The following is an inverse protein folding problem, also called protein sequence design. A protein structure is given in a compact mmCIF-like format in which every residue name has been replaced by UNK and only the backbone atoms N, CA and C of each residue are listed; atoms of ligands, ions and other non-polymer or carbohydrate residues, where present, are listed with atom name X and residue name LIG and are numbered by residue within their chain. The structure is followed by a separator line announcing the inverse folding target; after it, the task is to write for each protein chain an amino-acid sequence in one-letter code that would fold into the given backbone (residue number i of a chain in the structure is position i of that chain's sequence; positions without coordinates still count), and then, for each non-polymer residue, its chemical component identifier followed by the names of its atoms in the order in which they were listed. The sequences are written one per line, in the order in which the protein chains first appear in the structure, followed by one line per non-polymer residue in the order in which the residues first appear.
data_IF_777937076334
#
_entry.id   IF_777937076334
#
_cell.length_a   1.000
_cell.length_b   1.000
_cell.length_c   1.000
_cell.angle_alpha   90.00
_cell.angle_beta   90.00
_cell.angle_gamma   90.00
#
_symmetry.space_group_name_H-M   'P 1'
#
loop_
_entity.id
_entity.type
_entity.pdbx_description
1 polymer ?
#
# COMPACT_ATOMS: atom_id res chain seq x y z
N UNK A 1 -2.33 19.87 -15.86
CA UNK A 1 -1.03 19.52 -16.56
C UNK A 1 -0.97 18.88 -18.08
N UNK A 2 -2.13 18.93 -18.74
CA UNK A 2 -2.22 18.69 -20.06
C UNK A 2 -1.54 20.00 -20.81
N UNK A 3 -1.21 21.41 -20.31
CA UNK A 3 -0.81 22.31 -20.68
C UNK A 3 0.70 23.17 -19.83
N UNK A 4 1.13 21.86 -19.58
CA UNK A 4 2.03 22.30 -18.34
C UNK A 4 3.55 22.38 -18.80
N UNK A 5 4.33 23.17 -18.93
CA UNK A 5 5.41 23.41 -19.02
C UNK A 5 6.61 22.43 -18.82
N UNK A 6 7.99 22.30 -19.20
CA UNK A 6 9.08 20.92 -19.01
C UNK A 6 9.83 21.26 -17.66
N UNK A 7 9.59 22.98 -17.68
CA UNK A 7 10.04 23.68 -16.21
C UNK A 7 9.19 22.92 -15.45
N UNK A 8 8.08 23.62 -15.37
CA UNK A 8 7.18 23.11 -14.33
C UNK A 8 6.86 21.63 -13.75
N UNK A 9 7.16 20.98 -14.98
CA UNK A 9 7.46 19.34 -14.59
C UNK A 9 8.32 18.96 -13.94
N UNK A 10 9.75 19.81 -14.05
CA UNK A 10 10.80 19.76 -13.30
C UNK A 10 11.26 20.02 -11.63
N UNK A 11 10.02 20.80 -11.55
CA UNK A 11 9.73 21.66 -10.17
C UNK A 11 9.02 20.54 -9.10
N UNK A 12 7.97 19.95 -10.20
CA UNK A 12 7.48 19.05 -9.24
C UNK A 12 8.05 17.98 -8.98
N UNK A 13 9.24 17.27 -10.11
CA UNK A 13 9.48 16.40 -9.87
C UNK A 13 10.57 16.32 -8.12
N UNK A 14 10.88 17.62 -8.11
CA UNK A 14 12.20 17.86 -6.97
C UNK A 14 11.04 17.59 -5.64
N UNK A 15 9.84 18.39 -5.84
CA UNK A 15 9.10 19.02 -4.62
C UNK A 15 8.17 17.26 -4.00
N UNK A 16 8.02 16.00 -5.40
CA UNK A 16 8.17 14.81 -5.19
C UNK A 16 8.31 14.24 -4.46
N UNK A 17 10.14 14.33 -4.58
CA UNK A 17 11.08 13.51 -3.81
C UNK A 17 10.94 13.07 -2.66
N UNK A 18 10.81 14.14 -1.41
CA UNK A 18 11.01 14.04 0.18
C UNK A 18 9.30 13.03 -0.07
N UNK A 19 8.04 13.18 -0.66
CA UNK A 19 7.13 12.61 -0.84
C UNK A 19 7.30 11.06 -1.16
N UNK A 20 8.19 10.72 -2.26
CA UNK A 20 8.42 9.43 -2.52
C UNK A 20 9.42 8.70 -1.91
N UNK A 21 10.00 9.48 -1.00
CA UNK A 21 11.06 8.95 -0.30
C UNK A 21 10.61 8.06 0.85
N UNK A 22 9.39 7.99 1.42
CA UNK A 22 8.41 7.52 2.64
C UNK A 22 7.45 7.24 2.06
N UNK A 23 7.02 6.52 0.75
CA UNK A 23 6.34 5.92 0.59
C UNK A 23 5.95 3.95 1.11
N UNK A 24 7.10 3.69 1.63
CA UNK A 24 7.11 2.94 2.44
C UNK A 24 6.38 2.77 4.20
N UNK A 25 6.88 4.21 4.45
CA UNK A 25 5.93 4.36 5.70
C UNK A 25 4.90 4.83 5.82
N UNK A 26 4.63 5.08 4.81
CA UNK A 26 3.01 5.54 4.35
C UNK A 26 2.04 4.05 4.09
N UNK A 27 2.26 3.19 3.72
CA UNK A 27 1.78 1.90 3.71
C UNK A 27 1.91 1.13 4.67
N UNK A 28 3.15 0.96 5.18
CA UNK A 28 2.71 0.42 6.95
C UNK A 28 2.20 1.37 7.50
N UNK A 29 1.95 3.12 7.63
CA UNK A 29 0.83 3.41 8.30
C UNK A 29 -0.32 3.11 8.17
N UNK A 30 -0.98 2.75 6.86
CA UNK A 30 -2.31 2.68 6.27
C UNK A 30 -2.44 0.94 7.39
N UNK A 31 -1.51 -0.08 6.98
CA UNK A 31 -1.72 -1.44 7.19
C UNK A 31 -1.70 -1.18 9.09
N UNK A 32 -1.48 0.24 9.81
CA UNK A 32 -1.79 -0.29 11.08
C UNK A 32 -3.00 0.41 11.65
N UNK A 33 -3.74 1.51 10.63
CA UNK A 33 -5.01 1.90 10.49
C UNK A 33 -6.07 0.31 10.37
N UNK A 34 -5.25 -0.34 9.39
CA UNK A 34 -6.51 -1.27 9.22
C UNK A 34 -6.34 -2.42 10.09
N UNK A 35 -5.60 -2.55 11.42
CA UNK A 35 -5.56 -3.39 12.53
C UNK A 35 -6.51 -3.18 13.46
N UNK A 36 -7.31 -1.37 13.45
CA UNK A 36 -7.99 -1.00 13.78
C UNK A 36 -9.34 -0.91 13.29
N UNK A 37 -9.77 -1.33 12.22
CA UNK A 37 -10.93 -1.23 11.20
C UNK A 37 -11.32 -2.24 10.84
N UNK A 38 -12.64 -2.84 10.68
CA UNK A 38 -13.55 -3.65 10.34
C UNK A 38 -14.32 -3.13 9.39
N UNK A 39 -14.60 -4.47 8.29
CA UNK A 39 -15.85 -3.99 8.09
C UNK A 39 -17.43 -3.91 9.41
N UNK A 40 -18.16 -3.85 8.98
CA UNK A 40 -19.74 -3.95 9.88
C UNK A 40 -20.21 -5.60 10.25
N UNK A 41 -20.08 -6.62 10.68
CA UNK A 41 -20.66 -7.52 10.58
C UNK A 41 -19.59 -8.73 10.42
N UNK A 42 -18.24 -8.32 10.12
CA UNK A 42 -17.10 -9.06 10.09
C UNK A 42 -15.95 -9.34 11.37
N UNK A 43 -15.60 -10.15 11.59
CA UNK A 43 -15.54 -10.53 12.99
C UNK A 43 -13.71 -10.53 13.26
N UNK A 44 -13.17 -10.29 11.98
CA UNK A 44 -11.48 -9.68 11.85
C UNK A 44 -11.48 -8.40 11.32
N UNK A 45 -10.42 -7.74 11.80
CA UNK A 45 -9.51 -6.90 10.95
C UNK A 45 -9.49 -6.44 10.00
N UNK A 46 -8.95 -5.43 9.01
CA UNK A 46 -8.81 -5.30 7.54
C UNK A 46 -7.62 -6.41 7.57
N UNK A 47 -6.53 -5.99 8.45
CA UNK A 47 -5.14 -6.44 8.48
C UNK A 47 -5.32 -7.60 8.64
N UNK A 48 -6.35 -8.11 9.80
CA UNK A 48 -6.07 -9.85 9.77
C UNK A 48 -6.42 -10.47 8.22
N UNK A 49 -7.57 -9.61 7.76
CA UNK A 49 -8.26 -10.66 6.40
C UNK A 49 -6.78 -10.42 5.68
N UNK A 50 -6.26 -9.04 5.09
CA UNK A 50 -4.90 -8.95 4.43
C UNK A 50 -3.66 -10.57 4.76
N UNK A 51 -3.73 -10.31 6.38
CA UNK A 51 -2.49 -11.48 6.81
C UNK A 51 -2.96 -12.93 6.47
N UNK A 52 -4.01 -13.28 6.45
CA UNK A 52 -4.75 -14.50 6.00
C UNK A 52 -4.72 -14.77 4.52
N UNK A 53 -5.03 -13.91 3.76
CA UNK A 53 -5.08 -13.95 1.94
C UNK A 53 -3.41 -14.11 1.56
N UNK A 54 -2.88 -13.17 2.39
CA UNK A 54 -1.03 -13.07 2.10
C UNK A 54 -0.25 -14.40 3.20
N UNK A 55 -0.27 -15.19 4.02
CA UNK A 55 0.01 -16.03 4.65
C UNK A 55 -0.84 -17.33 3.62
N UNK A 56 -2.00 -17.74 3.11
CA UNK A 56 -2.03 -18.08 1.76
C UNK A 56 -1.42 -18.47 0.85
N UNK A 57 -1.12 -17.27 0.23
CA UNK A 57 -0.52 -17.10 -0.95
C UNK A 57 1.24 -17.79 -0.78
N UNK A 58 1.32 -17.46 0.28
CA UNK A 58 3.12 -17.83 0.78
C UNK A 58 3.41 -19.24 0.68
N UNK A 59 2.22 -19.55 1.45
CA UNK A 59 2.31 -21.55 1.53
C UNK A 59 2.03 -21.73 0.14
N UNK A 60 1.37 -21.01 -0.61
CA UNK A 60 1.28 -21.73 -1.98
C UNK A 60 2.47 -22.07 -2.86
N UNK A 61 3.52 -20.88 -2.07
CA UNK A 61 4.62 -20.26 -2.38
C UNK A 61 4.69 -19.81 -4.11
N UNK A 62 3.51 -18.63 -3.91
CA UNK A 62 3.47 -17.61 -4.85
C UNK A 62 4.77 -16.77 -5.08
N UNK A 63 5.00 -16.17 -5.53
CA UNK A 63 6.32 -15.17 -5.89
C UNK A 63 5.53 -13.74 -4.74
N UNK A 64 7.13 -12.91 -4.53
CA UNK A 64 6.98 -12.60 -3.41
C UNK A 64 5.97 -10.78 -3.85
N UNK A 65 5.89 -10.83 -4.98
CA UNK A 65 4.88 -9.27 -5.82
C UNK A 65 3.36 -9.73 -5.52
N UNK A 66 2.99 -11.64 -5.73
CA UNK A 66 1.61 -11.75 -5.34
C UNK A 66 1.46 -11.80 -3.84
N UNK A 67 2.49 -12.22 -2.94
CA UNK A 67 2.05 -12.46 -1.70
C UNK A 67 1.77 -10.76 -1.07
N UNK A 68 2.66 -9.69 -1.68
CA UNK A 68 2.01 -8.44 -1.04
C UNK A 68 1.23 -7.78 -1.90
N UNK A 69 0.69 -8.07 -3.23
CA UNK A 69 -0.39 -7.74 -3.80
C UNK A 69 -1.66 -8.44 -2.71
N UNK A 70 -1.84 -9.41 -2.38
CA UNK A 70 -2.57 -10.08 -1.56
C UNK A 70 -2.47 -9.50 -0.32
N UNK A 71 -1.69 -9.32 0.41
CA UNK A 71 -1.66 -8.27 1.70
C UNK A 71 -2.48 -6.92 1.60
N UNK A 72 -2.24 -6.56 0.56
CA UNK A 72 -2.54 -4.73 0.04
C UNK A 72 -3.70 -4.54 -0.47
N UNK A 73 -4.63 -5.74 -0.51
CA UNK A 73 -5.56 -5.59 -1.38
C UNK A 73 -7.00 -4.52 -0.80
#
# INVERSE_FOLDING_TARGET
MKDGTREEYELLRKLEAPHLAITAERVLREMRHHAEETLGGYQITRLEHGLQSATRAYRDGADLDWVCAALLH
#
